data_IF_398489605513
#
_entry.id   IF_398489605513
#
_cell.length_a   1.000
_cell.length_b   1.000
_cell.length_c   1.000
_cell.angle_alpha   90.00
_cell.angle_beta   90.00
_cell.angle_gamma   90.00
#
_symmetry.space_group_name_H-M   'P 1'
#
loop_
_entity.id
_entity.type
_entity.pdbx_description
1 polymer ?
#
# COMPACT_ATOMS: atom_id res chain seq x y z
N UNK A 1 18.42 -7.35 4.90
CA UNK A 1 17.15 -6.27 5.13
C UNK A 1 16.67 -6.53 4.55
N UNK A 2 15.24 -6.56 5.60
CA UNK A 2 13.95 -6.73 4.93
C UNK A 2 13.15 -6.63 3.89
N UNK A 3 13.19 -6.79 2.58
CA UNK A 3 13.07 -6.05 1.22
C UNK A 3 11.63 -5.65 1.28
N UNK A 4 10.89 -6.57 2.07
CA UNK A 4 9.42 -6.53 2.42
C UNK A 4 8.88 -5.09 3.01
N UNK A 5 9.67 -4.98 3.96
CA UNK A 5 9.09 -3.94 4.78
C UNK A 5 9.58 -2.48 4.06
N UNK A 6 10.75 -2.44 3.66
CA UNK A 6 10.92 -1.07 2.45
C UNK A 6 10.25 -0.40 1.99
N UNK A 7 9.29 -2.07 0.92
CA UNK A 7 8.18 -1.36 -0.38
C UNK A 7 7.04 -1.06 0.32
N UNK A 8 6.72 -1.36 1.58
CA UNK A 8 5.45 -1.20 2.58
C UNK A 8 5.60 0.64 2.60
N UNK A 9 6.38 0.91 3.74
CA UNK A 9 7.09 2.16 4.08
C UNK A 9 7.09 3.34 2.55
N UNK A 10 7.77 3.13 1.05
CA UNK A 10 8.01 3.43 0.26
C UNK A 10 6.84 3.35 -0.62
N UNK A 11 5.82 2.79 -0.55
CA UNK A 11 4.35 3.20 -1.11
C UNK A 11 3.57 3.73 -0.35
N UNK A 12 3.70 3.97 1.06
CA UNK A 12 2.90 4.99 2.45
C UNK A 12 3.34 6.42 1.40
N UNK A 13 4.71 6.56 1.47
CA UNK A 13 5.49 7.93 1.15
C UNK A 13 5.10 8.05 -0.43
N UNK A 14 5.04 7.82 -1.19
CA UNK A 14 4.79 7.65 -2.46
C UNK A 14 3.67 8.78 -2.49
N UNK A 15 2.40 8.17 -1.72
CA UNK A 15 0.99 9.46 -1.80
C UNK A 15 1.11 10.53 -0.60
N UNK A 16 2.14 9.89 0.58
CA UNK A 16 2.45 11.68 1.25
C UNK A 16 3.04 12.61 0.33
N UNK A 17 3.97 12.09 -0.64
CA UNK A 17 4.43 13.08 -1.59
C UNK A 17 3.61 13.63 -2.48
N UNK A 18 2.51 12.89 -2.88
CA UNK A 18 1.57 13.50 -4.08
C UNK A 18 0.48 14.02 -3.31
N UNK A 19 0.43 13.64 -2.14
CA UNK A 19 -0.34 14.82 -1.57
C UNK A 19 -0.20 16.16 -1.41
N UNK A 20 1.16 16.03 -0.75
CA UNK A 20 1.89 17.19 -0.16
C UNK A 20 2.82 18.01 -1.51
N UNK A 21 2.62 17.67 -2.31
CA UNK A 21 3.33 17.56 -3.59
C UNK A 21 2.34 18.85 -4.21
N UNK A 22 0.94 18.21 -4.48
CA UNK A 22 -0.17 19.42 -4.25
C UNK A 22 -0.25 20.68 -4.01
N UNK A 23 0.32 20.35 -2.71
CA UNK A 23 -0.03 21.76 -1.94
C UNK A 23 1.45 22.77 -1.25
N UNK A 24 1.46 23.21 -2.10
CA UNK A 24 3.18 24.32 -1.96
C UNK A 24 3.18 24.73 -0.59
N UNK A 25 3.04 23.78 0.36
CA UNK A 25 3.43 24.26 1.88
C UNK A 25 4.97 23.99 2.62
N UNK A 26 5.45 24.95 3.18
CA UNK A 26 6.76 24.90 3.61
C UNK A 26 6.61 23.48 4.84
N UNK A 27 7.87 23.19 5.09
CA UNK A 27 7.92 22.03 5.95
C UNK A 27 7.38 21.93 7.32
N UNK A 28 7.74 23.03 7.62
CA UNK A 28 6.68 22.95 9.29
C UNK A 28 5.16 23.40 9.82
N UNK A 29 4.52 23.33 8.05
CA UNK A 29 3.37 23.64 8.14
C UNK A 29 2.66 22.22 7.81
N UNK A 30 3.46 21.90 6.86
CA UNK A 30 3.15 20.10 6.63
C UNK A 30 3.05 19.45 7.78
N UNK A 31 4.33 19.68 8.75
CA UNK A 31 4.17 19.18 10.60
C UNK A 31 3.16 18.97 10.84
N UNK A 32 2.68 20.79 10.88
CA UNK A 32 1.57 21.02 11.73
C UNK A 32 0.07 20.52 10.98
N UNK A 33 0.23 20.18 10.03
CA UNK A 33 -0.82 19.75 8.95
C UNK A 33 -1.50 17.83 9.56
N UNK A 34 0.09 17.42 9.76
CA UNK A 34 0.37 16.05 10.27
C UNK A 34 0.12 15.85 11.92
N UNK A 35 0.35 16.40 12.82
CA UNK A 35 0.09 16.73 13.69
C UNK A 35 -1.69 16.86 13.98
N UNK A 36 -2.60 17.43 13.44
CA UNK A 36 -3.43 17.98 13.69
C UNK A 36 -4.77 16.82 13.69
N UNK A 37 -3.79 16.29 12.37
CA UNK A 37 -4.91 14.76 11.93
C UNK A 37 -4.20 13.29 12.60
N UNK A 38 -3.32 13.77 13.80
CA UNK A 38 -3.04 12.38 14.90
C UNK A 38 -1.95 11.78 13.66
N UNK A 39 -1.44 12.32 13.12
CA UNK A 39 -0.33 11.27 12.07
C UNK A 39 0.78 11.76 13.00
N UNK A 40 1.27 12.30 13.62
CA UNK A 40 2.60 12.02 14.32
C UNK A 40 2.41 10.82 15.55
N UNK A 41 1.21 10.08 15.91
CA UNK A 41 1.12 9.34 16.49
C UNK A 41 0.82 7.94 16.26
N UNK A 42 1.09 7.81 14.46
CA UNK A 42 0.68 6.71 13.55
C UNK A 42 1.55 5.31 14.35
N UNK A 43 2.90 5.65 15.14
CA UNK A 43 3.44 4.01 15.30
C UNK A 43 2.93 3.85 17.09
N UNK A 44 2.35 5.20 18.01
CA UNK A 44 2.55 4.45 18.87
C UNK A 44 1.87 3.55 19.54
N UNK A 45 1.17 2.59 18.86
CA UNK A 45 0.38 1.16 19.28
C UNK A 45 0.99 0.20 18.65
N UNK A 46 3.04 -0.23 18.06
CA UNK A 46 3.00 -0.51 18.19
C UNK A 46 3.81 -1.03 19.62
N UNK A 47 3.73 -2.47 19.50
CA UNK A 47 5.01 -2.99 20.74
C UNK A 47 6.75 -2.68 20.41
N UNK A 48 7.12 -1.92 21.22
CA UNK A 48 8.87 -2.48 21.14
C UNK A 48 8.98 -3.50 21.98
N UNK A 49 9.16 -4.22 21.08
CA UNK A 49 10.35 -5.62 21.71
C UNK A 49 11.72 -5.47 22.09
N UNK A 50 12.50 -4.45 21.83
CA UNK A 50 13.30 -4.09 22.51
C UNK A 50 13.56 -4.75 23.78
N UNK A 51 14.80 -4.79 24.49
CA UNK A 51 15.16 -4.54 25.98
C UNK A 51 15.19 -3.32 26.54
N UNK A 52 14.31 -3.91 27.46
CA UNK A 52 13.63 -2.46 27.98
C UNK A 52 14.87 -1.41 29.13
N UNK A 53 15.75 -1.58 29.38
CA UNK A 53 17.13 -1.32 29.79
C UNK A 53 18.08 -0.78 29.34
N UNK A 54 17.56 -0.90 27.58
CA UNK A 54 18.43 -0.29 26.74
C UNK A 54 18.24 0.31 25.93
N UNK A 55 16.57 0.74 25.93
CA UNK A 55 15.90 1.93 25.34
C UNK A 55 16.23 3.09 25.37
N UNK A 56 17.39 3.86 24.59
CA UNK A 56 17.38 4.97 24.67
C UNK A 56 16.50 6.11 23.77
N UNK A 57 15.45 5.60 22.92
CA UNK A 57 14.59 6.50 22.19
C UNK A 57 13.51 5.74 22.04
N UNK A 58 12.37 6.10 21.99
CA UNK A 58 10.86 5.35 21.62
C UNK A 58 10.90 4.95 20.37
N UNK A 59 10.77 3.71 20.15
CA UNK A 59 9.97 3.21 19.19
C UNK A 59 9.58 4.05 17.66
N UNK A 60 8.19 4.83 18.17
CA UNK A 60 7.25 5.23 17.76
C UNK A 60 8.17 6.87 16.86
N UNK A 61 9.31 7.14 18.04
CA UNK A 61 10.29 8.50 17.37
C UNK A 61 11.11 8.24 16.26
N UNK A 62 11.69 7.09 16.23
CA UNK A 62 12.23 6.14 15.25
C UNK A 62 12.03 6.16 14.45
N UNK A 63 10.77 5.10 13.97
CA UNK A 63 9.84 4.82 13.12
C UNK A 63 9.05 6.17 11.98
N UNK A 64 8.61 7.27 12.85
CA UNK A 64 8.85 8.79 12.54
C UNK A 64 9.86 9.36 11.50
N UNK A 65 10.62 9.40 12.28
CA UNK A 65 12.30 9.81 11.88
C UNK A 65 12.05 9.01 10.62
N UNK A 66 12.82 8.06 10.46
CA UNK A 66 12.42 7.57 9.01
C UNK A 66 11.60 7.32 7.96
N UNK A 67 10.11 7.51 8.42
CA UNK A 67 8.84 7.91 7.67
C UNK A 67 9.55 9.20 7.10
N UNK A 68 9.69 10.01 7.82
CA UNK A 68 9.81 11.92 7.16
C UNK A 68 10.76 11.76 6.46
N UNK A 69 12.11 11.02 6.93
CA UNK A 69 13.03 11.20 5.62
C UNK A 69 13.26 10.71 4.83
N UNK A 70 12.10 9.35 4.37
CA UNK A 70 11.62 8.79 3.28
C UNK A 70 10.94 10.23 2.08
N UNK A 71 9.83 10.69 3.42
CA UNK A 71 8.82 11.30 2.42
C UNK A 71 9.68 12.57 1.93
N UNK A 72 10.27 13.20 3.21
CA UNK A 72 11.02 14.51 2.25
C UNK A 72 12.14 14.64 1.55
N UNK A 73 12.73 13.68 1.23
CA UNK A 73 13.93 13.37 0.68
C UNK A 73 14.45 12.17 0.34
N UNK A 74 13.35 11.24 -0.48
CA UNK A 74 13.48 9.85 -0.19
C UNK A 74 14.17 9.17 0.05
N UNK A 75 15.06 9.27 1.39
CA UNK A 75 16.16 8.62 1.82
C UNK A 75 15.51 7.09 2.52
N UNK A 76 15.97 5.92 2.06
CA UNK A 76 16.12 4.72 2.00
C UNK A 76 17.22 3.57 2.97
N UNK A 77 17.82 4.51 2.82
CA UNK A 77 19.17 3.70 3.93
C UNK A 77 19.61 3.95 5.25
N UNK A 78 19.46 3.44 5.96
CA UNK A 78 20.12 4.05 7.88
C UNK A 78 20.86 4.81 7.78
N UNK A 79 22.04 5.21 7.09
CA UNK A 79 22.45 6.47 6.99
C UNK A 79 22.22 7.21 6.24
N UNK A 80 21.61 7.43 4.98
CA UNK A 80 20.66 8.73 4.43
C UNK A 80 20.02 8.79 5.42
N UNK A 81 18.94 8.25 6.45
CA UNK A 81 17.99 8.84 7.15
C UNK A 81 18.89 9.46 8.37
N UNK A 82 20.11 9.27 8.68
CA UNK A 82 20.36 9.61 9.69
C UNK A 82 21.17 11.02 9.51
N UNK A 83 22.00 10.80 8.49
CA UNK A 83 21.70 12.40 7.61
C UNK A 83 20.76 13.41 7.41
N UNK A 84 19.63 13.21 7.08
CA UNK A 84 18.58 14.08 6.86
C UNK A 84 18.23 14.59 8.34
N UNK A 85 18.08 13.57 9.02
CA UNK A 85 17.88 13.86 10.64
C UNK A 85 18.88 14.77 11.10
N UNK A 86 20.19 14.59 10.92
CA UNK A 86 20.94 15.52 11.32
C UNK A 86 21.07 16.61 10.62
N UNK A 87 20.68 17.21 9.12
CA UNK A 87 20.34 17.98 8.73
C UNK A 87 19.19 19.09 9.29
N UNK A 88 17.86 18.26 9.46
CA UNK A 88 16.42 18.79 10.01
C UNK A 88 16.48 18.81 11.62
N UNK A 89 17.34 18.53 12.30
CA UNK A 89 17.44 17.96 13.70
C UNK A 89 17.08 18.93 14.66
N UNK A 90 17.13 20.63 14.43
CA UNK A 90 16.37 21.77 15.08
C UNK A 90 14.76 21.83 14.56
N UNK A 91 14.44 21.37 13.98
CA UNK A 91 13.26 21.33 13.28
C UNK A 91 12.34 20.22 14.18
N UNK A 92 13.18 18.97 13.86
CA UNK A 92 12.51 17.99 14.93
C UNK A 92 12.40 17.91 16.25
N UNK A 93 13.17 18.48 16.98
CA UNK A 93 13.39 19.28 18.25
C UNK A 93 12.14 20.24 18.80
N UNK A 94 11.77 21.06 17.48
CA UNK A 94 10.93 21.80 17.90
C UNK A 94 9.44 20.91 17.85
N UNK A 95 8.89 19.87 17.29
CA UNK A 95 8.52 18.99 17.66
C UNK A 95 8.61 18.22 18.38
N UNK A 96 9.58 17.97 19.11
CA UNK A 96 9.57 16.94 19.78
C UNK A 96 9.54 15.03 19.93
N UNK A 97 10.53 15.52 18.77
CA UNK A 97 10.15 13.95 18.05
C UNK A 97 12.03 13.55 18.70
N UNK A 98 13.16 14.66 18.57
CA UNK A 98 14.07 14.73 19.16
C UNK A 98 14.09 15.58 20.76
N UNK A 99 14.82 14.66 21.54
CA UNK A 99 14.64 15.31 22.84
C UNK A 99 16.75 15.20 23.18
N UNK A 100 16.27 16.74 23.75
CA UNK A 100 17.79 16.70 24.42
C UNK A 100 19.21 17.19 23.08
N UNK A 101 18.90 17.23 21.90
CA UNK A 101 19.50 16.90 20.93
C UNK A 101 20.20 15.67 21.11
N UNK A 102 19.58 14.49 20.89
CA UNK A 102 20.06 13.37 20.93
C UNK A 102 19.54 12.97 19.80
N UNK A 103 20.18 12.30 19.21
CA UNK A 103 19.86 11.61 17.44
C UNK A 103 20.00 10.52 17.39
N UNK A 104 19.18 9.17 17.42
CA UNK A 104 19.65 7.71 17.18
C UNK A 104 20.42 7.46 16.00
N UNK A 105 21.54 7.01 16.01
CA UNK A 105 23.13 7.10 15.10
C UNK A 105 22.18 5.73 13.97
N UNK A 106 22.68 5.87 12.97
CA UNK A 106 22.46 4.66 11.67
C UNK A 106 22.70 3.27 12.24
N UNK A 107 23.19 3.03 13.17
CA UNK A 107 23.06 1.72 14.06
C UNK A 107 21.85 1.25 14.84
N UNK A 108 21.60 2.28 15.37
CA UNK A 108 20.48 2.19 16.47
C UNK A 108 19.16 2.35 15.73
N UNK A 109 19.48 3.03 14.20
CA UNK A 109 17.70 3.01 13.47
C UNK A 109 17.77 1.68 13.04
N UNK A 110 18.85 1.09 12.52
CA UNK A 110 19.04 -0.58 11.72
C UNK A 110 18.47 -1.55 12.63
N UNK A 111 18.94 -1.34 14.07
CA UNK A 111 18.27 -2.54 14.99
C UNK A 111 17.01 -2.16 15.37
N UNK A 112 16.65 -1.34 15.22
CA UNK A 112 15.60 -1.06 16.08
C UNK A 112 14.07 -1.63 14.68
N UNK A 113 14.51 -1.10 13.70
CA UNK A 113 14.06 -1.44 12.51
C UNK A 113 13.44 -3.24 12.42
N UNK A 114 14.78 -3.64 12.76
CA UNK A 114 15.36 -5.94 12.38
C UNK A 114 14.82 -5.95 14.06
N UNK A 115 13.97 -5.39 15.26
CA UNK A 115 12.88 -5.99 15.82
C UNK A 115 11.57 -6.10 15.80
N UNK A 116 11.00 -4.80 15.18
CA UNK A 116 9.72 -4.69 14.39
C UNK A 116 8.65 -5.94 13.79
N UNK A 117 8.15 -6.88 14.26
CA UNK A 117 7.10 -7.58 14.10
C UNK A 117 6.32 -7.10 12.62
N UNK A 118 6.69 -7.58 11.63
CA UNK A 118 5.86 -6.93 10.53
C UNK A 118 4.77 -7.05 10.09
N UNK A 119 3.87 -8.14 10.85
CA UNK A 119 2.90 -8.61 10.43
C UNK A 119 1.77 -7.69 11.43
N UNK A 120 2.46 -7.54 12.87
CA UNK A 120 1.84 -5.84 13.66
C UNK A 120 2.06 -4.99 12.81
N UNK A 121 3.10 -4.39 12.62
CA UNK A 121 3.44 -3.00 11.47
C UNK A 121 2.27 -2.84 10.92
N UNK A 122 2.58 -3.92 10.00
CA UNK A 122 1.58 -4.07 8.63
C UNK A 122 -0.07 -3.52 9.02
N UNK A 123 -0.23 -4.03 10.69
CA UNK A 123 -2.41 -4.06 10.97
C UNK A 123 -2.31 -2.87 11.10
N UNK A 124 -1.31 -2.59 12.12
CA UNK A 124 -1.28 -1.09 12.87
C UNK A 124 -1.70 0.11 11.75
N UNK A 125 -0.42 -0.18 11.35
CA UNK A 125 -0.06 1.17 9.88
C UNK A 125 -1.59 0.64 9.28
N UNK A 126 -1.40 0.35 8.84
CA UNK A 126 -2.45 0.10 7.23
C UNK A 126 -4.13 0.72 7.89
N UNK A 127 -4.40 -0.03 9.26
CA UNK A 127 -5.62 0.14 10.13
C UNK A 127 -5.93 2.01 10.41
N UNK A 128 -4.56 2.48 10.88
CA UNK A 128 -4.31 3.87 10.47
C UNK A 128 -4.38 5.07 9.66
N UNK A 129 -3.70 4.77 8.74
CA UNK A 129 -3.98 5.10 7.65
C UNK A 129 -5.25 4.55 6.79
N UNK A 130 -6.16 3.72 6.79
CA UNK A 130 -7.31 3.77 6.06
C UNK A 130 -8.63 4.97 7.05
N UNK A 131 -7.87 4.57 8.33
CA UNK A 131 -8.86 5.79 9.11
C UNK A 131 -8.78 7.21 8.57
N UNK A 132 -7.31 7.33 8.59
CA UNK A 132 -6.68 8.99 7.96
C UNK A 132 -7.58 9.12 6.73
N UNK A 133 -7.34 8.03 5.57
CA UNK A 133 -7.86 8.28 4.16
C UNK A 133 -9.80 8.41 4.23
N UNK A 134 -10.43 7.74 5.24
CA UNK A 134 -11.47 7.80 5.52
C UNK A 134 -11.73 9.26 5.97
N UNK A 135 -11.30 9.96 6.65
CA UNK A 135 -11.53 11.13 7.12
C UNK A 135 -11.19 12.21 5.95
N UNK A 136 -10.37 11.94 5.45
CA UNK A 136 -9.95 12.89 4.24
C UNK A 136 -11.27 13.24 3.16
N UNK A 137 -11.65 11.81 2.96
CA UNK A 137 -12.79 11.47 2.01
C UNK A 137 -14.01 12.18 2.69
N UNK A 138 -14.09 11.65 3.73
CA UNK A 138 -15.51 12.85 4.36
C UNK A 138 -15.58 14.34 4.36
N UNK A 139 -14.02 14.99 4.45
CA UNK A 139 -14.00 16.33 3.69
C UNK A 139 -14.24 16.52 2.30
N UNK A 140 -13.50 15.72 1.81
CA UNK A 140 -13.92 15.68 0.14
C UNK A 140 -15.59 15.46 -0.47
N UNK A 141 -16.41 16.73 -0.18
CA UNK A 141 -17.83 16.60 -0.83
C UNK A 141 -18.06 15.71 -2.26
N UNK A 142 -18.08 14.38 -2.23
CA UNK A 142 -18.39 13.54 -3.10
C UNK A 142 -18.89 12.28 -3.68
N UNK A 143 -19.85 11.80 -3.97
CA UNK A 143 -20.24 10.15 -4.23
C UNK A 143 -19.21 9.55 -5.30
N UNK A 144 -18.08 9.85 -4.81
CA UNK A 144 -17.01 9.41 -5.93
C UNK A 144 -16.25 7.66 -5.29
N UNK A 145 -16.40 6.54 -6.72
CA UNK A 145 -16.00 5.07 -5.94
C UNK A 145 -14.71 5.05 -6.17
N UNK A 146 -14.40 4.81 -5.14
CA UNK A 146 -13.22 4.42 -4.73
C UNK A 146 -12.21 3.42 -6.02
N UNK A 147 -11.34 3.39 -6.77
CA UNK A 147 -11.07 2.40 -7.35
C UNK A 147 -9.74 2.23 -6.83
N UNK A 148 -9.32 0.57 -7.01
CA UNK A 148 -8.36 -0.24 -6.30
C UNK A 148 -7.90 -1.21 -7.47
N UNK A 149 -6.62 -1.34 -7.53
CA UNK A 149 -6.11 -2.23 -8.40
C UNK A 149 -5.76 -3.72 -7.51
N UNK A 150 -5.62 -4.95 -8.06
CA UNK A 150 -4.97 -6.05 -7.15
C UNK A 150 -4.42 -6.25 -8.63
N UNK A 151 -2.76 -6.80 -8.32
CA UNK A 151 -1.64 -6.73 -8.75
C UNK A 151 -0.55 -7.94 -8.65
N UNK A 152 -0.07 -8.67 -8.65
CA UNK A 152 0.99 -9.47 -8.43
C UNK A 152 2.48 -9.22 -8.75
N UNK A 153 3.39 -8.91 -8.21
CA UNK A 153 4.78 -8.69 -8.30
C UNK A 153 5.48 -9.21 -8.22
N UNK A 154 6.79 -9.67 -8.52
CA UNK A 154 8.13 -10.44 -8.11
C UNK A 154 9.20 -9.15 -8.05
N UNK A 155 10.10 -9.30 -7.11
CA UNK A 155 10.89 -8.33 -6.45
C UNK A 155 12.35 -9.45 -6.87
N UNK A 156 12.64 -8.16 -8.63
CA UNK A 156 13.48 -8.79 -9.18
C UNK A 156 15.01 -8.83 -8.13
N UNK A 157 15.95 -9.83 -7.65
CA UNK A 157 17.07 -9.53 -7.55
C UNK A 157 16.96 -9.87 -5.96
N UNK A 158 15.56 -10.04 -5.06
CA UNK A 158 15.44 -10.41 -3.90
C UNK A 158 16.15 -11.96 -3.76
N UNK A 159 15.89 -13.21 -4.59
CA UNK A 159 16.60 -14.36 -4.54
C UNK A 159 17.86 -14.73 -4.43
N UNK A 160 18.87 -13.34 -4.56
CA UNK A 160 20.39 -13.39 -5.27
C UNK A 160 20.63 -14.02 -3.80
N UNK A 161 21.39 -15.32 -3.90
CA UNK A 161 21.88 -16.26 -3.16
C UNK A 161 23.56 -16.12 -3.32
N UNK A 162 24.65 -16.42 -2.36
CA UNK A 162 25.68 -16.76 -2.60
C UNK A 162 25.78 -18.43 -2.73
N UNK A 163 25.12 -19.00 -2.72
CA UNK A 163 24.84 -20.50 -2.63
C UNK A 163 24.45 -20.61 -3.58
N UNK A 164 25.50 -21.10 -4.98
CA UNK A 164 24.47 -21.26 -6.53
C UNK A 164 24.24 -23.07 -6.46
N UNK A 165 24.17 -23.50 -5.11
CA UNK A 165 23.63 -24.72 -4.99
C UNK A 165 22.50 -24.94 -4.56
N UNK A 166 21.92 -23.87 -4.24
CA UNK A 166 20.60 -23.68 -3.50
C UNK A 166 19.93 -21.93 -3.88
N UNK A 167 19.53 -21.77 -4.84
CA UNK A 167 19.37 -20.42 -5.55
C UNK A 167 18.05 -20.27 -4.49
N UNK A 168 18.08 -18.98 -3.86
CA UNK A 168 16.76 -18.64 -3.07
C UNK A 168 16.11 -18.06 -4.73
N UNK A 169 14.57 -18.11 -4.09
CA UNK A 169 13.26 -17.92 -4.85
C UNK A 169 13.79 -16.40 -4.59
N UNK A 170 13.24 -15.13 -6.06
CA UNK A 170 12.47 -14.09 -5.89
C UNK A 170 11.61 -14.05 -4.94
N UNK A 171 11.57 -12.92 -4.04
CA UNK A 171 9.83 -12.81 -3.59
C UNK A 171 9.21 -12.22 -4.77
N UNK A 172 7.64 -13.23 -4.59
CA UNK A 172 6.92 -12.43 -4.95
C UNK A 172 5.70 -11.84 -3.95
N UNK A 173 4.71 -10.61 -4.11
CA UNK A 173 4.43 -9.90 -2.85
C UNK A 173 2.88 -9.32 -4.14
N UNK A 174 2.01 -9.57 -3.20
CA UNK A 174 0.51 -8.79 -3.89
C UNK A 174 0.40 -8.14 -3.76
N UNK A 175 0.19 -7.04 -4.28
CA UNK A 175 -0.26 -5.97 -3.70
C UNK A 175 -1.52 -5.33 -3.98
N UNK A 176 -2.00 -4.44 -3.36
CA UNK A 176 -3.96 -3.68 -3.76
C UNK A 176 -3.31 -2.63 -3.78
N UNK A 177 -3.67 -1.67 -4.60
CA UNK A 177 -2.73 -0.30 -4.80
C UNK A 177 -4.04 0.51 -5.04
N UNK A 178 -4.50 1.55 -4.18
CA UNK A 178 -5.89 2.34 -3.99
C UNK A 178 -5.25 3.14 -5.56
N UNK A 179 -5.81 3.19 -6.79
CA UNK A 179 -5.75 4.58 -7.91
C UNK A 179 -6.29 5.55 -7.54
N UNK A 180 -7.43 5.84 -6.37
CA UNK A 180 -7.67 7.07 -6.07
C UNK A 180 -7.13 7.85 -5.12
N UNK A 181 -5.89 7.33 -4.07
CA UNK A 181 -5.59 7.57 -3.15
C UNK A 181 -3.81 7.85 -3.49
N UNK A 182 -3.87 7.23 -4.90
CA UNK A 182 -2.29 6.82 -5.17
C UNK A 182 -1.35 5.63 -4.14
N UNK A 183 -2.06 4.92 -3.50
CA UNK A 183 -1.47 4.08 -2.44
C UNK A 183 -1.50 2.49 -2.50
N UNK A 184 -0.29 2.20 -2.17
CA UNK A 184 -0.20 0.31 -1.88
C UNK A 184 -1.01 0.05 -0.70
N UNK A 185 -2.72 -0.16 -0.06
CA UNK A 185 -3.44 -0.47 1.23
C UNK A 185 -2.89 -1.29 1.37
N UNK A 186 -2.52 -2.62 0.96
CA UNK A 186 -2.11 -3.90 1.56
C UNK A 186 -0.74 -4.13 0.58
N UNK A 187 -0.27 -4.88 1.09
CA UNK A 187 1.20 -5.46 0.42
C UNK A 187 1.31 -7.00 1.37
N UNK A 188 1.15 -8.34 0.70
CA UNK A 188 1.44 -9.25 1.30
C UNK A 188 2.77 -10.41 0.15
N UNK A 189 3.42 -10.67 0.79
CA UNK A 189 4.30 -11.71 0.25
C UNK A 189 3.56 -13.30 -0.06
N UNK A 190 4.04 -13.48 -1.06
CA UNK A 190 3.33 -14.82 -1.39
C UNK A 190 4.56 -15.75 -2.29
N UNK A 191 3.87 -17.10 -1.77
CA UNK A 191 5.53 -17.85 -1.95
C UNK A 191 5.69 -18.19 -3.87
N UNK A 192 4.46 -18.62 -4.06
CA UNK A 192 4.28 -19.45 -5.39
C UNK A 192 2.86 -18.47 -6.24
N UNK A 193 3.71 -18.33 -7.67
CA UNK A 193 2.13 -17.58 -8.30
C UNK A 193 0.95 -18.61 -8.07
N UNK A 194 1.42 -19.50 -7.61
CA UNK A 194 -0.32 -20.27 -7.49
C UNK A 194 -0.70 -20.19 -6.48
N UNK A 195 -0.66 -19.53 -4.85
CA UNK A 195 -0.65 -18.89 -3.85
C UNK A 195 -1.15 -17.23 -4.16
N UNK A 196 -1.14 -16.65 -5.46
CA UNK A 196 -1.53 -15.43 -5.30
C UNK A 196 -3.85 -15.25 -5.50
N UNK A 197 -3.93 -16.24 -5.73
CA UNK A 197 -5.57 -16.39 -5.76
C UNK A 197 -5.86 -16.60 -4.18
N UNK A 198 -5.82 -17.43 -3.25
CA UNK A 198 -6.11 -17.65 -1.81
C UNK A 198 -5.56 -16.24 -0.96
N UNK A 199 -4.40 -15.72 -1.79
CA UNK A 199 -3.98 -14.35 -0.98
C UNK A 199 -4.98 -13.18 -1.07
N UNK A 200 -4.81 -12.89 -2.57
CA UNK A 200 -6.02 -12.16 -2.79
C UNK A 200 -7.37 -12.29 -2.40
N UNK A 201 -8.03 -13.22 -2.52
CA UNK A 201 -9.27 -13.58 -1.78
C UNK A 201 -8.63 -13.37 -0.50
N UNK A 202 -8.14 -13.88 0.16
CA UNK A 202 -8.10 -13.41 2.36
C UNK A 202 -8.13 -11.62 2.37
N UNK A 203 -6.92 -11.21 1.40
CA UNK A 203 -6.94 -9.28 1.68
C UNK A 203 -8.95 -8.98 1.04
N UNK A 204 -9.29 -9.48 0.16
CA UNK A 204 -10.28 -8.59 -0.56
C UNK A 204 -11.41 -8.95 0.61
N UNK A 205 -11.25 -10.15 1.31
CA UNK A 205 -12.39 -10.73 2.75
C UNK A 205 -11.98 -9.78 4.18
N UNK A 206 -10.87 -9.05 4.67
CA UNK A 206 -10.62 -8.11 5.41
C UNK A 206 -10.70 -6.43 4.84
N UNK A 207 -11.21 -6.21 4.01
CA UNK A 207 -11.00 -5.15 3.22
C UNK A 207 -12.64 -4.72 3.41
N UNK A 208 -12.90 -3.54 3.38
CA UNK A 208 -14.24 -2.73 3.15
C UNK A 208 -14.24 -2.36 1.42
N UNK A 209 -15.35 -3.49 0.80
CA UNK A 209 -15.53 -2.82 -0.25
C UNK A 209 -16.32 -2.26 -1.23
N UNK A 210 -17.79 -1.85 -0.13
CA UNK A 210 -18.64 -0.70 -0.65
C UNK A 210 -18.20 0.63 -1.28
N UNK A 211 -18.75 0.99 -2.15
CA UNK A 211 -18.32 2.27 -3.28
C UNK A 211 -16.94 1.60 -3.74
N UNK A 212 -16.15 0.70 -3.47
CA UNK A 212 -14.93 0.30 -4.57
C UNK A 212 -15.03 -0.33 -5.48
N UNK A 213 -14.81 0.25 -6.76
CA UNK A 213 -13.96 -0.63 -7.49
C UNK A 213 -12.78 -1.39 -7.63
N UNK A 214 -12.79 -2.77 -8.02
CA UNK A 214 -11.85 -3.27 -7.81
C UNK A 214 -11.43 -3.93 -9.27
N UNK A 215 -10.30 -3.74 -9.77
CA UNK A 215 -9.86 -4.10 -10.58
C UNK A 215 -8.69 -5.17 -10.73
N UNK A 216 -8.44 -6.15 -11.91
CA UNK A 216 -7.63 -7.57 -11.28
C UNK A 216 -7.40 -8.16 -12.43
N UNK A 217 -5.95 -8.82 -12.68
CA UNK A 217 -5.91 -9.66 -13.91
C UNK A 217 -6.84 -10.43 -14.17
N UNK A 218 -6.55 -11.45 -15.23
CA UNK A 218 -7.05 -12.95 -15.77
C UNK A 218 -6.77 -13.59 -14.71
N UNK A 219 -5.87 -13.73 -14.01
CA UNK A 219 -5.49 -14.90 -12.94
C UNK A 219 -6.65 -15.07 -12.02
N UNK A 220 -6.87 -13.70 -11.33
CA UNK A 220 -7.56 -13.60 -10.51
C UNK A 220 -9.47 -12.91 -10.82
N UNK A 221 -9.63 -13.59 -11.99
CA UNK A 221 -10.95 -13.48 -12.40
C UNK A 221 -11.44 -14.95 -12.21
N UNK A 222 -11.96 -15.29 -10.73
CA UNK A 222 -12.71 -16.81 -10.31
C UNK A 222 -13.42 -16.13 -9.50
N UNK A 223 -14.91 -17.64 -9.99
CA UNK A 223 -15.90 -16.97 -9.51
C UNK A 223 -16.09 -16.67 -7.79
N UNK A 224 -14.70 -17.09 -6.64
CA UNK A 224 -15.47 -16.83 -5.51
C UNK A 224 -14.71 -15.52 -5.45
N UNK A 225 -13.31 -14.91 -5.99
CA UNK A 225 -13.32 -14.17 -5.92
C UNK A 225 -14.16 -12.86 -6.13
N UNK A 226 -14.74 -12.70 -7.69
CA UNK A 226 -15.69 -12.24 -7.86
C UNK A 226 -17.10 -11.90 -6.70
N UNK A 227 -17.53 -13.32 -6.32
CA UNK A 227 -18.47 -13.57 -5.13
C UNK A 227 -18.28 -12.65 -3.80
N UNK A 228 -17.00 -12.95 -3.55
CA UNK A 228 -16.48 -11.89 -1.94
C UNK A 228 -16.35 -10.23 -2.34
N UNK A 229 -16.55 -9.88 -3.89
CA UNK A 229 -16.51 -8.36 -3.92
C UNK A 229 -17.96 -8.10 -3.71
N UNK A 230 -18.64 -9.19 -4.79
CA UNK A 230 -20.21 -8.50 -4.63
C UNK A 230 -20.89 -8.47 -3.21
N UNK A 231 -20.40 -9.66 -2.57
CA UNK A 231 -21.44 -10.07 -1.18
C UNK A 231 -21.30 -8.74 -0.35
N UNK A 232 -19.71 -8.23 0.03
CA UNK A 232 -18.88 -6.64 0.02
C UNK A 232 -19.66 -5.72 -0.44
N UNK A 233 -20.93 -5.91 -1.70
CA UNK A 233 -20.92 -4.36 -2.04
C UNK A 233 -20.48 -3.71 -2.80
N UNK A 234 -19.00 -4.24 -3.30
CA UNK A 234 -18.15 -3.69 -4.13
C UNK A 234 -18.64 -3.80 -5.74
N UNK A 235 -17.74 -3.83 -6.79
CA UNK A 235 -17.80 -3.23 -7.86
C UNK A 235 -16.28 -3.73 -8.16
N UNK A 236 -16.44 -4.48 -9.55
CA UNK A 236 -15.78 -5.30 -10.17
C UNK A 236 -15.14 -5.45 -11.45
N UNK A 237 -14.19 -5.15 -12.01
CA UNK A 237 -13.70 -4.96 -13.79
C UNK A 237 -12.62 -5.74 -13.55
N UNK A 238 -12.92 -7.34 -14.31
CA UNK A 238 -11.78 -8.34 -15.15
C UNK A 238 -11.75 -8.37 -16.20
N UNK A 239 -10.76 -8.45 -16.67
CA UNK A 239 -10.40 -9.14 -18.11
C UNK A 239 -10.98 -10.95 -17.68
N UNK A 240 -11.62 -11.24 -18.86
CA UNK A 240 -11.82 -12.61 -19.25
C UNK A 240 -11.05 -13.30 -20.33
N UNK A 241 -10.00 -14.07 -20.00
CA UNK A 241 -9.15 -14.92 -21.49
C UNK A 241 -9.22 -16.22 -21.28
N UNK A 242 -8.57 -16.84 -22.16
CA UNK A 242 -8.61 -18.35 -22.45
C UNK A 242 -8.44 -19.27 -21.49
N UNK A 243 -8.10 -18.67 -20.18
CA UNK A 243 -8.33 -19.37 -19.30
C UNK A 243 -9.77 -20.02 -18.50
N UNK A 244 -10.56 -19.29 -19.11
CA UNK A 244 -11.93 -18.89 -19.07
C UNK A 244 -12.74 -18.95 -20.02
N UNK A 245 -12.14 -20.25 -21.19
CA UNK A 245 -13.55 -20.21 -22.27
C UNK A 245 -14.18 -20.14 -22.24
N UNK A 246 -15.03 -21.10 -21.75
CA UNK A 246 -16.44 -20.76 -21.68
C UNK A 246 -17.72 -19.90 -21.11
N UNK A 247 -17.14 -19.12 -20.01
CA UNK A 247 -17.34 -17.79 -19.76
C UNK A 247 -17.18 -16.62 -20.87
N UNK A 248 -16.06 -16.77 -21.82
CA UNK A 248 -15.71 -16.03 -22.58
C UNK A 248 -16.47 -16.47 -24.08
N UNK A 249 -16.61 -17.36 -24.66
CA UNK A 249 -17.87 -17.76 -25.84
C UNK A 249 -19.13 -17.21 -25.12
N UNK A 250 -19.83 -17.36 -23.91
CA UNK A 250 -21.05 -17.40 -23.43
C UNK A 250 -21.15 -15.73 -23.28
N UNK A 251 -20.06 -14.46 -22.98
CA UNK A 251 -19.94 -12.88 -22.95
C UNK A 251 -19.91 -13.18 -24.31
N UNK A 252 -19.02 -12.95 -24.97
CA UNK A 252 -19.30 -13.28 -27.07
C UNK A 252 -20.62 -13.54 -27.61
N UNK A 253 -21.02 -14.69 -27.55
CA UNK A 253 -22.41 -14.42 -27.94
C UNK A 253 -23.36 -13.61 -27.52
N UNK A 254 -23.61 -13.23 -25.97
CA UNK A 254 -24.31 -11.97 -25.35
C UNK A 254 -24.16 -11.02 -26.14
N UNK A 255 -22.84 -10.75 -26.33
CA UNK A 255 -22.19 -9.00 -27.18
C UNK A 255 -23.00 -9.11 -29.05
N UNK A 256 -22.56 -10.34 -29.89
CA UNK A 256 -23.39 -10.46 -30.73
C UNK A 256 -25.32 -10.45 -31.28
N UNK A 257 -25.46 -10.54 -29.72
CA UNK A 257 -26.97 -10.81 -29.82
C UNK A 257 -27.37 -9.36 -29.25
N UNK A 258 -26.81 -9.08 -29.15
CA UNK A 258 -27.03 -7.07 -28.26
C UNK A 258 -26.41 -6.20 -29.61
N UNK A 259 -25.55 -6.55 -30.53
CA UNK A 259 -25.35 -5.96 -31.91
C UNK A 259 -26.15 -5.76 -32.60
N UNK A 260 -26.74 -6.70 -32.88
CA UNK A 260 -27.93 -7.45 -33.87
C UNK A 260 -28.98 -6.75 -33.56
N UNK A 261 -29.33 -6.24 -32.23
CA UNK A 261 -30.71 -6.25 -31.65
C UNK A 261 -30.66 -4.51 -31.89
N UNK A 262 -31.79 -3.57 -32.22
CA UNK A 262 -32.09 -2.35 -32.58
C UNK A 262 -31.77 -1.56 -31.34
N UNK A 263 -31.02 -0.85 -31.83
CA UNK A 263 -30.63 0.25 -30.38
C UNK A 263 -32.13 1.04 -29.77
N UNK A 264 -32.63 0.81 -28.68
CA UNK A 264 -33.64 2.07 -28.02
C UNK A 264 -32.80 2.46 -27.36
N UNK A 265 -32.82 4.03 -27.95
CA UNK A 265 -31.87 4.97 -27.56
C UNK A 265 -31.39 5.05 -25.85
N UNK A 266 -31.39 4.16 -25.16
CA UNK A 266 -31.30 4.93 -23.82
C UNK A 266 -30.24 3.73 -23.01
N UNK A 267 -29.44 3.29 -23.36
CA UNK A 267 -28.76 1.94 -22.20
C UNK A 267 -27.11 2.15 -22.46
N UNK A 268 -26.83 3.10 -21.95
CA UNK A 268 -24.90 3.40 -22.20
C UNK A 268 -24.26 1.82 -21.40
N UNK A 269 -23.92 0.83 -22.58
CA UNK A 269 -22.95 -0.05 -22.46
C UNK A 269 -22.22 0.45 -23.45
N UNK A 270 -21.34 1.41 -23.81
CA UNK A 270 -19.95 1.48 -24.37
C UNK A 270 -18.99 0.33 -24.29
N UNK A 271 -18.47 -1.01 -25.47
CA UNK A 271 -17.45 -1.34 -25.22
C UNK A 271 -16.64 -1.09 -26.57
N UNK A 272 -15.31 -1.10 -26.38
CA UNK A 272 -14.03 -0.63 -27.44
C UNK A 272 -13.67 -1.96 -27.92
N UNK A 273 -14.12 -2.23 -29.11
CA UNK A 273 -13.31 -3.52 -30.09
C UNK A 273 -12.01 -3.11 -30.33
N UNK A 274 -10.97 -3.56 -29.37
CA UNK A 274 -9.18 -3.35 -29.76
C UNK A 274 -9.68 -4.22 -30.82
N UNK A 275 -8.75 -3.76 -31.97
CA UNK A 275 -8.61 -4.97 -33.22
C UNK A 275 -7.08 -5.45 -32.74
N UNK A 276 -7.40 -6.58 -32.47
CA UNK A 276 -5.84 -8.28 -32.37
C UNK A 276 -4.91 -7.50 -33.47
#
# INVERSE_FOLDING_TARGET
MDFTMNNKIFNLVAVLNEIFREIDIDFDDHIEVMNSIGFLHLFDDLQDYRQPGKIQYKLSDILLLCFLSIIYEGKTTCLGIYDHILVYKSRYEKYGLIKDGQIPSHDTIRRTLMCIDPVEFEEITIGRIHEFLQELRKCAQGTMYCHQSVDGKEARGSGRSEDTKNPQRNINVLNVYSNSDCLCIHSKPVETKTNEIPVAQEILRMMELKKTVITFDALHTQRETCNIIASKKGIYVAPVKDNQSGLREEILEKFKKYEQTPKKKNNYIRYRKKKL
#
